data_IF_726617199302
#
_entry.id   IF_726617199302
#
_cell.length_a   1.000
_cell.length_b   1.000
_cell.length_c   1.000
_cell.angle_alpha   90.00
_cell.angle_beta   90.00
_cell.angle_gamma   90.00
#
_symmetry.space_group_name_H-M   'P 1'
#
loop_
_entity.id
_entity.type
_entity.pdbx_description
1 polymer ?
#
# COMPACT_ATOMS: atom_id res chain seq x y z
N UNK A 1 10.64 21.21 19.23
CA UNK A 1 10.15 20.15 19.44
C UNK A 1 9.54 19.67 18.20
N UNK A 2 10.23 18.78 17.20
CA UNK A 2 9.10 18.24 16.07
C UNK A 2 7.91 17.58 16.43
N UNK A 3 7.04 17.96 15.95
CA UNK A 3 5.40 16.81 17.07
C UNK A 3 5.70 16.52 15.20
N UNK A 4 5.54 14.73 15.68
CA UNK A 4 5.40 13.80 14.98
C UNK A 4 3.82 13.71 14.69
N UNK A 5 3.80 13.55 13.26
CA UNK A 5 2.09 13.66 12.52
C UNK A 5 0.98 13.07 13.83
N UNK A 6 0.55 13.73 14.28
CA UNK A 6 -0.57 12.54 15.03
C UNK A 6 -1.40 12.33 14.03
N UNK A 7 -1.44 10.80 13.71
CA UNK A 7 -2.69 9.95 12.94
C UNK A 7 -3.93 10.45 13.51
N UNK A 8 -4.40 10.80 12.79
CA UNK A 8 -6.38 11.64 13.25
C UNK A 8 -7.15 10.28 12.73
N UNK A 9 -8.11 10.03 13.73
CA UNK A 9 -9.17 8.48 13.58
C UNK A 9 -9.40 8.80 12.48
N UNK A 10 -9.84 9.83 11.61
CA UNK A 10 -10.20 9.49 10.09
C UNK A 10 -8.74 8.91 9.19
N UNK A 11 -7.85 9.12 9.42
CA UNK A 11 -6.89 8.49 8.83
C UNK A 11 -7.20 7.06 9.12
N UNK A 12 -7.11 6.90 10.43
CA UNK A 12 -7.39 5.15 10.80
C UNK A 12 -8.03 4.36 10.16
N UNK A 13 -9.19 5.00 9.87
CA UNK A 13 -10.15 4.80 9.39
C UNK A 13 -10.32 4.21 7.99
N UNK A 14 -10.13 5.33 7.09
CA UNK A 14 -9.69 5.33 6.06
C UNK A 14 -8.75 4.45 5.48
N UNK A 15 -7.59 4.13 6.42
CA UNK A 15 -6.75 3.18 6.34
C UNK A 15 -7.42 1.59 6.29
N UNK A 16 -8.33 1.54 7.52
CA UNK A 16 -9.09 0.43 7.57
C UNK A 16 -9.40 -0.16 6.62
N UNK A 17 -10.49 0.87 6.56
CA UNK A 17 -11.49 0.87 5.18
C UNK A 17 -10.77 0.19 4.05
N UNK A 18 -9.34 0.80 3.42
CA UNK A 18 -8.43 0.28 2.50
C UNK A 18 -8.57 -0.89 2.45
N UNK A 19 -7.95 -1.53 4.07
CA UNK A 19 -7.09 -2.88 3.67
C UNK A 19 -8.67 -3.59 3.97
N UNK A 20 -9.95 -3.48 4.41
CA UNK A 20 -10.76 -4.32 4.19
C UNK A 20 -11.16 -4.68 2.51
N UNK A 21 -10.96 -3.06 2.08
CA UNK A 21 -11.52 -3.53 0.59
C UNK A 21 -10.35 -4.20 -0.56
N UNK A 22 -9.06 -3.96 -0.11
CA UNK A 22 -7.88 -4.97 -0.89
C UNK A 22 -8.19 -6.77 -0.27
N UNK A 23 -8.72 -6.97 1.32
CA UNK A 23 -8.83 -8.35 1.70
C UNK A 23 -10.10 -9.01 1.03
N UNK A 24 -10.97 -7.77 0.68
CA UNK A 24 -11.98 -8.06 0.09
C UNK A 24 -12.38 -8.79 -1.53
N UNK A 25 -11.19 -7.98 -1.82
CA UNK A 25 -10.21 -8.48 -3.65
C UNK A 25 -9.29 -8.64 -3.96
N UNK A 26 -8.59 -9.68 -3.18
CA UNK A 26 -7.42 -9.95 -3.15
C UNK A 26 -7.26 -10.35 -5.31
N UNK A 27 -7.59 -11.01 -5.73
CA UNK A 27 -8.00 -11.59 -7.04
C UNK A 27 -7.49 -9.94 -7.93
N UNK A 28 -8.05 -8.85 -7.30
CA UNK A 28 -7.77 -7.54 -8.26
C UNK A 28 -6.55 -6.93 -8.11
N UNK A 29 -5.85 -6.92 -6.81
CA UNK A 29 -4.62 -6.84 -6.54
C UNK A 29 -3.63 -7.89 -7.45
N UNK A 30 -3.79 -8.92 -7.34
CA UNK A 30 -2.83 -9.71 -8.05
C UNK A 30 -2.95 -10.05 -9.10
N UNK A 31 -3.98 -9.59 -10.32
CA UNK A 31 -3.71 -9.54 -11.06
C UNK A 31 -3.18 -8.31 -11.69
N UNK A 32 -2.83 -7.02 -11.19
CA UNK A 32 -2.74 -5.94 -11.69
C UNK A 32 -1.20 -6.07 -11.12
N UNK A 33 -0.95 -7.18 -10.05
CA UNK A 33 0.91 -7.06 -9.45
C UNK A 33 1.24 -7.50 -10.85
N UNK A 34 0.59 -9.08 -11.24
CA UNK A 34 0.85 -9.42 -12.31
C UNK A 34 1.03 -9.02 -13.90
N UNK A 35 1.01 -7.54 -14.23
CA UNK A 35 0.83 -6.58 -14.91
C UNK A 35 2.59 -5.55 -15.27
N UNK A 36 3.30 -5.61 -13.67
CA UNK A 36 4.07 -5.01 -13.31
C UNK A 36 5.25 -6.02 -13.67
N UNK A 37 6.66 -4.92 -14.29
CA UNK A 37 7.87 -5.37 -14.03
C UNK A 37 8.26 -5.84 -13.26
N UNK A 38 9.37 -7.18 -12.79
CA UNK A 38 9.92 -8.27 -12.18
C UNK A 38 9.86 -7.21 -10.91
N UNK A 39 10.99 -6.60 -11.02
CA UNK A 39 11.31 -5.43 -10.14
C UNK A 39 9.71 -5.07 -9.21
N UNK A 40 9.59 -4.34 -9.78
CA UNK A 40 7.78 -3.35 -8.75
C UNK A 40 7.06 -4.72 -8.07
N UNK A 41 6.82 -5.84 -9.11
CA UNK A 41 5.61 -6.96 -8.78
C UNK A 41 6.45 -7.46 -7.13
N UNK A 42 7.75 -7.92 -7.24
CA UNK A 42 8.30 -7.83 -5.67
C UNK A 42 8.33 -7.02 -4.85
N UNK A 43 7.67 -5.78 -4.77
CA UNK A 43 7.56 -4.72 -4.19
C UNK A 43 5.91 -4.62 -3.82
N UNK A 44 5.23 -4.86 -5.21
CA UNK A 44 4.16 -4.89 -4.91
C UNK A 44 3.62 -6.15 -4.21
N UNK A 45 4.15 -7.27 -4.40
CA UNK A 45 3.43 -8.18 -3.39
C UNK A 45 3.72 -8.43 -2.06
N UNK A 46 4.67 -7.19 -1.48
CA UNK A 46 5.66 -7.27 -0.06
C UNK A 46 4.68 -5.85 0.28
N UNK A 47 3.94 -5.13 -0.26
CA UNK A 47 2.71 -4.02 0.12
C UNK A 47 1.75 -4.52 0.31
N UNK A 48 1.12 -6.00 -0.92
CA UNK A 48 -0.24 -6.80 -0.51
C UNK A 48 0.01 -7.61 1.16
N UNK A 49 0.97 -7.98 0.61
CA UNK A 49 1.04 -8.82 1.90
C UNK A 49 1.11 -7.99 3.52
N UNK A 50 1.79 -6.68 3.74
CA UNK A 50 2.05 -6.06 4.42
C UNK A 50 -0.22 -5.60 4.94
N UNK A 51 -0.66 -5.13 3.87
CA UNK A 51 -1.63 -4.31 4.02
C UNK A 51 -2.40 -5.51 4.29
N UNK A 52 -2.34 -6.56 3.97
CA UNK A 52 -3.23 -8.02 4.22
C UNK A 52 -3.06 -8.51 5.59
N UNK A 53 -1.25 -7.96 5.93
CA UNK A 53 -1.55 -8.45 7.27
C UNK A 53 -2.29 -8.33 8.29
N UNK A 54 -2.51 -8.65 9.85
CA UNK A 54 -2.86 -8.19 10.94
C UNK A 54 -2.42 -7.36 11.56
N UNK A 55 -0.77 -6.72 11.19
CA UNK A 55 -0.40 -5.81 11.82
C UNK A 55 -1.33 -4.51 12.43
N UNK A 56 -1.71 -3.92 13.62
CA UNK A 56 -2.91 -2.91 13.74
C UNK A 56 -1.78 -1.84 14.44
N UNK A 57 -0.10 -2.03 14.69
CA UNK A 57 0.72 -1.26 14.96
C UNK A 57 0.85 -0.23 14.12
N UNK A 58 0.73 0.98 14.44
CA UNK A 58 1.26 2.20 12.75
C UNK A 58 2.27 2.30 13.16
N UNK A 59 3.36 2.01 13.81
CA UNK A 59 4.42 2.67 14.26
C UNK A 59 5.42 1.13 13.35
N UNK A 60 4.66 0.21 13.85
CA UNK A 60 5.65 -1.12 12.95
C UNK A 60 5.13 -1.07 11.34
N UNK A 61 3.92 -0.83 11.40
CA UNK A 61 3.33 -0.81 9.81
C UNK A 61 4.15 -0.26 8.94
N UNK A 62 4.41 1.46 9.33
CA UNK A 62 5.13 2.37 8.81
C UNK A 62 6.66 1.92 8.65
N UNK A 63 7.39 1.30 9.57
CA UNK A 63 8.58 1.04 9.64
C UNK A 63 9.16 0.22 8.67
N UNK A 64 7.92 -1.01 8.50
CA UNK A 64 7.94 -1.99 7.53
C UNK A 64 7.68 -1.56 6.05
N UNK A 65 6.96 -0.80 5.53
CA UNK A 65 6.74 0.30 4.59
C UNK A 65 7.71 0.90 4.17
N UNK A 66 8.13 1.42 5.03
CA UNK A 66 9.73 2.34 4.61
C UNK A 66 10.92 1.37 4.25
N UNK A 67 10.86 0.00 4.94
CA UNK A 67 11.68 -0.88 4.96
C UNK A 67 11.10 -1.84 3.00
N UNK A 68 9.95 -1.83 2.94
CA UNK A 68 9.66 -2.20 1.44
C UNK A 68 9.88 -0.95 0.64
N UNK A 69 9.96 -0.10 0.54
CA UNK A 69 10.19 1.46 -0.05
C UNK A 69 11.38 1.30 -0.58
N UNK A 70 12.32 0.99 0.58
CA UNK A 70 13.55 1.84 0.72
C UNK A 70 14.36 0.93 -0.44
N UNK A 71 15.54 2.49 -1.20
CA UNK A 71 16.04 1.64 -2.29
C UNK A 71 15.42 1.68 -3.66
N UNK A 72 14.27 2.02 -3.86
CA UNK A 72 13.68 1.45 -4.88
C UNK A 72 13.73 2.78 -5.80
N UNK A 73 14.83 1.95 -7.26
CA UNK A 73 14.91 3.49 -8.31
C UNK A 73 13.64 4.17 -8.46
N UNK A 74 13.52 5.35 -8.85
CA UNK A 74 12.52 5.94 -9.65
C UNK A 74 11.86 5.38 -10.62
N UNK A 75 12.20 5.10 -11.32
CA UNK A 75 11.35 4.12 -12.48
C UNK A 75 10.55 3.72 -11.65
N UNK A 76 10.97 2.04 -10.69
CA UNK A 76 9.94 1.69 -9.82
C UNK A 76 8.91 2.23 -9.09
N UNK A 77 9.62 3.51 -8.23
CA UNK A 77 8.56 3.81 -7.80
C UNK A 77 7.27 4.71 -8.54
N UNK A 78 7.52 4.78 -9.35
CA UNK A 78 6.18 5.85 -10.67
C UNK A 78 5.60 4.70 -10.91
N UNK A 79 6.07 3.36 -11.09
CA UNK A 79 5.32 2.22 -11.66
C UNK A 79 4.27 1.73 -10.66
N UNK A 80 4.65 1.72 -9.40
CA UNK A 80 3.94 1.05 -8.31
C UNK A 80 2.93 2.31 -7.84
N UNK A 81 3.23 3.84 -8.07
CA UNK A 81 2.63 4.45 -7.99
C UNK A 81 1.44 4.87 -9.00
N UNK A 82 1.53 4.32 -9.78
CA UNK A 82 0.42 4.00 -11.09
C UNK A 82 -0.35 2.98 -10.98
N UNK A 83 0.21 1.66 -10.56
CA UNK A 83 -0.31 0.55 -10.05
C UNK A 83 -1.11 0.79 -8.32
N UNK A 84 -0.96 1.73 -7.67
CA UNK A 84 -1.74 2.10 -6.33
C UNK A 84 -2.85 2.69 -6.95
N UNK A 85 -2.57 3.96 -7.77
CA UNK A 85 -3.71 4.37 -8.09
C UNK A 85 -4.76 3.39 -9.41
N UNK A 86 -4.55 2.62 -9.87
CA UNK A 86 -5.39 1.53 -10.44
C UNK A 86 -6.25 0.97 -9.66
N UNK A 87 -5.43 0.57 -8.90
CA UNK A 87 -5.79 -0.15 -7.82
C UNK A 87 -7.00 0.19 -6.59
N UNK A 88 -6.70 1.63 -6.19
CA UNK A 88 -7.48 2.06 -5.43
C UNK A 88 -9.02 2.73 -6.60
N UNK A 89 -8.55 2.81 -7.68
CA UNK A 89 -9.56 3.00 -8.52
C UNK A 89 -10.63 1.65 -8.79
N UNK A 90 -9.88 0.82 -8.39
CA UNK A 90 -10.88 -0.57 -8.56
C UNK A 90 -11.23 -1.51 -7.31
N UNK A 91 -11.19 -0.66 -6.22
CA UNK A 91 -11.41 -1.26 -5.00
C UNK A 91 -12.06 -0.22 -4.33
N UNK A 92 -12.51 1.46 -5.04
CA UNK A 92 -13.45 2.15 -4.89
C UNK A 92 -13.02 2.96 -3.09
N UNK A 93 -11.54 3.22 -3.41
CA UNK A 93 -11.36 4.18 -2.38
C UNK A 93 -10.59 5.09 -3.48
N UNK A 94 -10.62 6.63 -2.65
CA UNK A 94 -10.46 7.72 -2.90
C UNK A 94 -9.02 8.14 -3.91
N UNK A 95 -8.71 8.27 -4.47
CA UNK A 95 -6.78 8.38 -4.66
C UNK A 95 -7.13 10.15 -4.88
N UNK A 96 -5.77 10.41 -3.72
CA UNK A 96 -5.47 11.66 -3.59
C UNK A 96 -5.24 12.35 -4.74
#
# INVERSE_FOLDING_TARGET
>A
MCEAPQITQEMLDKFNQGREAVKANPEIVDASIAKLSPGAREVATKLRDLVCSDEQDIGAFQAKLDGIQGGLSDEVKAELEAHNAEVAAAIGLPTA
#
